data_IF_938495606766
#
_entry.id   IF_938495606766
#
_cell.length_a   1.000
_cell.length_b   1.000
_cell.length_c   1.000
_cell.angle_alpha   90.00
_cell.angle_beta   90.00
_cell.angle_gamma   90.00
#
_symmetry.space_group_name_H-M   'P 1'
#
loop_
_entity.id
_entity.type
_entity.pdbx_description
1 polymer ?
#
# COMPACT_ATOMS: atom_id res chain seq x y z
N UNK A 1 46.60 -41.10 18.35
CA UNK A 1 46.16 -40.21 16.93
C UNK A 1 44.56 -39.66 16.34
N UNK A 2 43.86 -38.69 17.41
CA UNK A 2 42.29 -38.89 17.06
C UNK A 2 42.16 -37.64 16.38
N UNK A 3 41.69 -37.78 15.15
CA UNK A 3 41.61 -36.58 13.87
C UNK A 3 39.68 -36.07 14.47
N UNK A 4 40.26 -34.65 14.90
CA UNK A 4 38.76 -33.85 14.62
C UNK A 4 38.76 -33.34 12.94
N UNK A 5 37.38 -34.08 12.70
CA UNK A 5 36.94 -33.61 11.72
C UNK A 5 36.14 -32.35 12.37
N UNK A 6 36.43 -31.07 11.79
CA UNK A 6 35.56 -29.84 11.80
C UNK A 6 35.18 -29.55 10.67
N UNK A 7 33.48 -29.84 10.63
CA UNK A 7 32.40 -29.73 9.64
C UNK A 7 32.27 -28.18 9.71
N UNK A 8 32.94 -27.78 8.54
CA UNK A 8 32.38 -26.12 8.39
C UNK A 8 31.16 -26.47 8.01
N UNK A 9 30.15 -25.77 8.65
CA UNK A 9 29.08 -25.35 8.50
C UNK A 9 29.03 -24.25 7.64
N UNK A 10 28.68 -24.55 6.21
CA UNK A 10 28.85 -23.09 5.43
C UNK A 10 27.56 -22.86 5.52
N UNK A 11 27.31 -21.48 6.53
CA UNK A 11 25.79 -21.33 6.18
C UNK A 11 25.35 -20.46 5.00
N UNK A 12 24.17 -21.39 4.27
CA UNK A 12 23.36 -20.62 3.69
C UNK A 12 22.68 -19.62 3.44
N UNK A 13 22.93 -18.36 2.47
CA UNK A 13 22.38 -17.26 2.58
C UNK A 13 20.62 -17.74 2.70
N UNK A 14 20.05 -17.21 3.57
CA UNK A 14 18.49 -17.21 4.12
C UNK A 14 18.12 -16.77 2.86
N UNK A 15 16.82 -17.39 2.61
CA UNK A 15 16.31 -17.18 1.65
C UNK A 15 15.52 -15.31 1.82
N UNK A 16 15.24 -15.09 0.58
CA UNK A 16 14.48 -13.79 0.66
C UNK A 16 13.78 -13.61 1.40
N UNK A 17 13.07 -12.43 2.04
CA UNK A 17 11.89 -12.40 2.68
C UNK A 17 10.81 -11.80 1.04
N UNK A 18 9.54 -12.10 1.52
CA UNK A 18 8.74 -11.73 0.77
C UNK A 18 7.71 -10.88 0.84
N UNK A 19 7.30 -10.03 0.29
CA UNK A 19 5.84 -8.97 0.69
C UNK A 19 4.94 -9.23 -0.69
N UNK A 20 3.69 -9.68 -0.05
CA UNK A 20 2.80 -9.91 -1.11
C UNK A 20 1.90 -7.81 -1.26
N UNK A 21 2.01 -7.42 -2.69
CA UNK A 21 0.98 -6.57 -3.47
C UNK A 21 -1.03 -7.43 -3.28
N UNK A 22 -1.22 -7.43 -2.53
CA UNK A 22 -2.84 -7.63 -2.27
C UNK A 22 -3.47 -6.78 -2.96
N UNK A 23 -4.13 -6.50 -4.52
CA UNK A 23 -4.62 -5.83 -4.70
C UNK A 23 -5.77 -6.51 -6.40
N UNK A 24 -6.69 -5.38 -6.81
CA UNK A 24 -7.51 -6.42 -7.67
C UNK A 24 -6.34 -5.64 -9.49
N UNK A 25 -5.71 -6.66 -9.74
CA UNK A 25 -5.39 -7.18 -11.06
C UNK A 25 -6.54 -7.21 -12.28
N UNK A 26 -7.22 -7.95 -11.96
CA UNK A 26 -8.17 -8.20 -13.06
C UNK A 26 -9.73 -7.49 -12.68
N UNK A 27 -10.45 -7.17 -13.90
CA UNK A 27 -11.55 -6.42 -13.45
C UNK A 27 -11.67 -5.33 -13.28
N UNK A 28 -12.62 -4.81 -13.36
CA UNK A 28 -13.19 -3.16 -13.01
C UNK A 28 -12.17 -2.18 -12.09
N UNK A 29 -11.52 -3.17 -11.29
CA UNK A 29 -10.95 -2.07 -10.25
C UNK A 29 -8.92 -2.22 -10.71
N UNK A 30 -8.67 -3.00 -11.91
CA UNK A 30 -7.10 -3.09 -12.15
C UNK A 30 -6.55 -2.00 -11.85
N UNK A 31 -7.00 -0.82 -12.29
CA UNK A 31 -6.02 0.25 -12.15
C UNK A 31 -5.26 0.25 -10.98
N UNK A 32 -6.27 -0.02 -9.75
CA UNK A 32 -5.43 -0.25 -8.40
C UNK A 32 -4.22 -0.98 -8.34
N UNK A 33 -4.50 -2.10 -8.71
CA UNK A 33 -3.41 -3.17 -8.52
C UNK A 33 -1.97 -2.48 -9.38
N UNK A 34 -2.15 -2.13 -11.09
CA UNK A 34 -0.97 -1.59 -12.12
C UNK A 34 -0.48 -0.79 -11.12
N UNK A 35 -1.04 0.65 -10.47
CA UNK A 35 -0.67 1.62 -10.07
C UNK A 35 0.42 1.20 -8.70
N UNK A 36 -0.04 0.78 -8.26
CA UNK A 36 0.01 -0.05 -6.72
C UNK A 36 1.54 -0.84 -6.99
N UNK A 37 1.34 -1.47 -8.48
CA UNK A 37 2.56 -2.52 -8.51
C UNK A 37 3.95 -1.40 -8.73
N UNK A 38 3.81 -0.48 -9.67
CA UNK A 38 4.75 0.20 -9.92
C UNK A 38 5.21 1.29 -9.16
N UNK A 39 4.80 1.85 -8.42
CA UNK A 39 4.92 2.68 -7.14
C UNK A 39 5.57 1.64 -6.13
N UNK A 40 5.34 0.36 -5.87
CA UNK A 40 6.33 -0.62 -5.38
C UNK A 40 7.40 -1.32 -5.21
N UNK A 41 7.38 -1.29 -6.93
CA UNK A 41 8.56 -1.78 -7.51
C UNK A 41 10.07 -0.51 -7.71
N UNK A 42 8.93 0.62 -8.12
CA UNK A 42 10.04 1.96 -7.69
C UNK A 42 10.86 2.03 -6.17
N UNK A 43 10.05 1.75 -5.17
CA UNK A 43 10.32 1.60 -3.74
C UNK A 43 11.52 1.00 -3.84
N UNK A 44 11.23 -0.51 -4.24
CA UNK A 44 12.61 -1.68 -4.60
C UNK A 44 13.27 -1.57 -4.92
N UNK A 45 13.27 -1.12 -6.05
CA UNK A 45 14.95 -0.50 -6.68
C UNK A 45 15.58 0.74 -5.98
N UNK A 46 14.91 1.57 -5.00
CA UNK A 46 15.17 2.86 -4.59
C UNK A 46 16.05 2.54 -3.36
N UNK A 47 15.49 1.50 -2.77
CA UNK A 47 15.72 0.46 -1.17
C UNK A 47 17.05 -0.20 -1.73
N UNK A 48 17.45 -0.63 -2.95
CA UNK A 48 18.30 -1.84 -2.95
C UNK A 48 17.71 -2.92 -2.46
N UNK A 49 16.83 -3.10 -2.06
CA UNK A 49 16.18 -4.41 -1.12
C UNK A 49 16.41 -5.78 -2.07
N UNK A 50 16.62 -6.93 -1.32
CA UNK A 50 16.71 -8.07 -2.17
C UNK A 50 15.51 -8.94 -1.84
N UNK A 51 14.44 -7.96 -0.79
CA UNK A 51 12.78 -8.35 -0.45
C UNK A 51 12.47 -8.63 -2.11
N UNK A 52 11.54 -9.76 -2.32
CA UNK A 52 11.40 -10.51 -3.38
C UNK A 52 9.34 -10.15 -3.08
N UNK A 53 9.14 -9.53 -4.14
CA UNK A 53 7.60 -8.98 -4.47
C UNK A 53 6.64 -10.49 -5.16
N UNK A 54 5.81 -10.06 -4.64
CA UNK A 54 4.38 -10.99 -5.12
C UNK A 54 3.05 -10.28 -5.29
N UNK A 55 2.89 -9.77 -6.60
CA UNK A 55 1.78 -9.48 -7.04
C UNK A 55 0.59 -10.32 -6.65
N UNK A 56 -0.23 -10.30 -5.82
CA UNK A 56 -1.61 -11.46 -5.43
C UNK A 56 -2.89 -10.85 -6.03
N UNK A 57 -3.24 -11.27 -7.18
CA UNK A 57 -4.96 -10.86 -7.47
C UNK A 57 -6.11 -11.12 -6.54
N UNK A 58 -6.62 -10.00 -5.95
CA UNK A 58 -7.09 -10.27 -4.97
C UNK A 58 -8.51 -11.51 -5.69
N UNK A 59 -8.64 -11.72 -6.52
CA UNK A 59 -9.74 -12.44 -7.15
C UNK A 59 -11.39 -12.15 -7.47
N UNK A 60 -11.26 -10.59 -7.23
CA UNK A 60 -12.63 -10.09 -7.34
C UNK A 60 -13.82 -10.22 -6.05
N UNK A 61 -13.43 -11.19 -5.11
CA UNK A 61 -14.70 -11.57 -4.33
C UNK A 61 -13.30 -11.56 -3.07
N UNK A 62 -13.93 -11.25 -1.74
CA UNK A 62 -13.63 -11.25 -0.59
C UNK A 62 -13.07 -12.74 -0.09
N UNK A 63 -14.10 -13.70 -0.87
CA UNK A 63 -13.66 -15.33 -0.72
C UNK A 63 -12.60 -15.61 -1.30
N UNK A 64 -12.10 -14.90 -2.94
CA UNK A 64 -10.85 -15.55 -3.31
C UNK A 64 -9.76 -14.61 -2.77
N UNK A 65 -9.82 -13.24 -1.90
CA UNK A 65 -8.77 -12.68 -1.73
C UNK A 65 -8.19 -13.64 -0.27
N UNK A 66 -9.11 -14.20 0.54
CA UNK A 66 -9.01 -14.92 1.79
C UNK A 66 -8.17 -16.15 1.70
N UNK A 67 -8.55 -16.82 0.68
CA UNK A 67 -7.77 -18.21 0.12
C UNK A 67 -6.55 -17.37 -0.53
N UNK A 68 -6.17 -16.22 -0.94
CA UNK A 68 -4.98 -15.82 -1.30
C UNK A 68 -3.80 -15.44 -0.16
N UNK A 69 -4.91 -14.76 0.63
CA UNK A 69 -3.82 -14.17 2.30
C UNK A 69 -3.53 -15.44 2.73
N UNK A 70 -4.62 -16.74 3.18
CA UNK A 70 -4.53 -17.81 3.90
C UNK A 70 -3.27 -18.96 2.93
N UNK A 71 -3.06 -18.85 1.31
CA UNK A 71 -1.95 -19.39 0.73
C UNK A 71 -0.59 -19.13 1.16
N UNK A 72 -0.39 -17.78 1.33
CA UNK A 72 0.72 -16.87 1.79
C UNK A 72 1.50 -16.83 2.85
N UNK A 73 0.40 -16.80 4.00
CA UNK A 73 0.65 -16.89 5.57
C UNK A 73 1.64 -18.85 5.34
N UNK A 74 1.21 -19.69 4.49
CA UNK A 74 1.75 -21.11 4.31
C UNK A 74 3.45 -21.13 3.91
N UNK A 75 3.67 -19.72 3.52
CA UNK A 75 5.01 -19.64 2.86
C UNK A 75 5.94 -18.82 4.10
N UNK A 76 6.86 -20.22 4.10
CA UNK A 76 8.10 -19.67 5.47
C UNK A 76 8.90 -18.30 5.14
N UNK A 77 9.14 -17.48 4.02
CA UNK A 77 9.54 -16.59 3.72
C UNK A 77 8.63 -15.31 3.50
N UNK A 78 7.41 -15.66 3.92
CA UNK A 78 6.22 -14.55 4.16
C UNK A 78 6.81 -13.23 5.43
N UNK A 79 6.44 -11.93 4.90
CA UNK A 79 7.03 -11.37 5.77
C UNK A 79 6.00 -10.27 5.84
N UNK A 80 5.30 -9.73 4.94
CA UNK A 80 4.45 -8.42 4.92
C UNK A 80 3.24 -8.80 3.84
N UNK A 81 1.82 -8.10 4.17
CA UNK A 81 1.21 -7.75 3.26
C UNK A 81 0.90 -6.37 3.03
N UNK A 82 1.04 -5.71 1.77
CA UNK A 82 0.57 -4.99 0.87
C UNK A 82 -0.97 -4.46 0.57
N UNK A 83 -1.81 -3.68 0.76
CA UNK A 83 -3.57 -4.48 0.65
C UNK A 83 -4.08 -3.00 0.06
N UNK A 84 -4.43 -3.07 -1.13
CA UNK A 84 -5.41 -2.22 -1.99
C UNK A 84 -6.93 -3.09 -2.33
N UNK A 85 -7.88 -2.01 -2.43
CA UNK A 85 -9.24 -2.33 -2.72
C UNK A 85 -10.21 -2.95 -2.10
N UNK A 86 -11.42 -3.04 -2.81
CA UNK A 86 -12.57 -3.17 -1.75
C UNK A 86 -12.47 -5.09 -1.34
N UNK A 87 -11.64 -5.79 -1.77
CA UNK A 87 -12.15 -7.06 -1.61
C UNK A 87 -10.77 -7.27 -0.73
N UNK A 88 -9.21 -6.96 -1.24
CA UNK A 88 -8.19 -7.03 -0.32
C UNK A 88 -8.22 -6.69 0.54
N UNK A 89 -9.16 -5.45 1.47
CA UNK A 89 -9.15 -5.06 2.31
C UNK A 89 -10.20 -5.11 3.51
N UNK A 90 -10.94 -5.97 3.24
CA UNK A 90 -12.15 -6.48 3.49
C UNK A 90 -12.02 -6.97 5.23
N UNK A 91 -12.92 -7.06 6.08
CA UNK A 91 -12.60 -6.98 7.55
C UNK A 91 -12.05 -8.63 7.66
N UNK A 92 -12.87 -9.99 6.88
CA UNK A 92 -12.81 -11.28 6.81
C UNK A 92 -10.80 -11.40 6.68
N UNK A 93 -10.71 -10.67 4.93
CA UNK A 93 -9.14 -10.70 4.47
C UNK A 93 -8.24 -10.33 5.56
N UNK A 94 -8.20 -9.21 6.49
CA UNK A 94 -7.68 -8.42 7.67
C UNK A 94 -7.80 -9.74 8.77
N UNK A 95 -9.06 -10.54 8.92
CA UNK A 95 -9.04 -11.53 9.98
C UNK A 95 -7.64 -12.87 9.84
N UNK A 96 -7.95 -13.11 8.36
CA UNK A 96 -7.00 -14.20 7.43
C UNK A 96 -5.62 -14.13 7.92
N UNK A 97 -5.44 -12.68 8.10
CA UNK A 97 -3.48 -12.26 8.07
C UNK A 97 -2.70 -12.79 9.05
N UNK A 98 -1.94 -13.55 8.67
CA UNK A 98 -1.23 -13.41 10.10
C UNK A 98 -0.10 -13.02 10.65
N UNK A 99 0.22 -12.24 9.18
CA UNK A 99 1.49 -11.25 8.88
C UNK A 99 1.23 -9.68 8.79
N UNK A 100 1.74 -8.89 9.20
CA UNK A 100 1.46 -7.33 9.21
C UNK A 100 1.12 -7.19 7.99
N UNK A 101 -0.63 -6.04 8.16
CA UNK A 101 -1.03 -6.52 6.97
C UNK A 101 -0.87 -4.63 6.87
N UNK A 102 -0.76 -4.14 5.65
CA UNK A 102 -0.75 -2.39 5.70
C UNK A 102 -1.67 -2.37 4.19
N UNK A 103 -2.94 -1.52 4.47
CA UNK A 103 -3.83 -1.62 3.89
C UNK A 103 -3.62 0.17 3.63
N UNK A 104 -3.47 0.81 1.98
CA UNK A 104 -3.19 1.72 1.35
C UNK A 104 -4.11 2.35 1.37
N UNK A 105 -4.46 3.70 2.18
CA UNK A 105 -5.78 4.47 1.27
C UNK A 105 -6.76 4.14 2.35
N UNK A 106 -7.70 4.40 2.43
CA UNK A 106 -9.45 4.27 2.79
C UNK A 106 -10.02 3.70 1.68
N UNK A 107 -10.64 2.08 2.08
CA UNK A 107 -11.63 1.51 1.14
C UNK A 107 -12.91 1.43 1.96
N UNK A 108 -13.35 2.23 2.79
CA UNK A 108 -14.66 1.84 3.83
C UNK A 108 -14.44 1.16 4.62
N UNK A 109 -13.68 0.27 5.10
CA UNK A 109 -13.59 -0.52 5.80
C UNK A 109 -12.61 -0.09 7.14
N UNK A 110 -13.28 -0.09 8.44
CA UNK A 110 -12.38 -0.58 9.62
C UNK A 110 -11.48 -1.34 9.97
N UNK A 111 -10.26 -1.19 10.52
CA UNK A 111 -9.72 -2.17 11.33
C UNK A 111 -10.26 -3.39 11.92
N UNK A 112 -9.75 -4.48 11.59
CA UNK A 112 -10.43 -5.75 11.80
C UNK A 112 -9.44 -6.95 12.69
N UNK A 113 -7.90 -6.62 12.53
CA UNK A 113 -7.34 -7.14 13.28
C UNK A 113 -6.45 -6.46 13.81
N UNK A 114 -5.51 -6.83 14.24
CA UNK A 114 -4.43 -6.60 15.68
C UNK A 114 -3.11 -6.33 15.13
N UNK A 115 -2.96 -7.27 13.78
CA UNK A 115 -1.68 -7.29 12.80
C UNK A 115 -2.39 -6.36 11.45
N UNK A 116 -2.99 -5.31 11.45
CA UNK A 116 -3.28 -4.34 10.47
C UNK A 116 -3.22 -3.04 10.43
N UNK A 117 -2.44 -2.47 9.50
CA UNK A 117 -2.31 -1.29 9.93
C UNK A 117 -2.94 -0.53 8.47
N UNK A 118 -3.52 0.88 8.94
CA UNK A 118 -4.14 1.77 8.04
C UNK A 118 -3.24 2.78 7.83
N UNK A 119 -2.45 2.77 6.43
CA UNK A 119 -2.16 3.88 6.11
C UNK A 119 -3.11 5.44 5.20
N UNK A 120 -3.39 6.07 6.18
CA UNK A 120 -4.67 6.38 5.98
C UNK A 120 -5.12 7.23 7.23
N UNK A 121 -5.24 8.48 7.46
CA UNK A 121 -6.39 9.16 8.81
C UNK A 121 -7.04 8.19 9.29
N UNK A 122 -7.22 8.35 10.89
CA UNK A 122 -7.91 7.78 11.37
C UNK A 122 -9.26 8.20 11.37
N UNK A 123 -9.13 9.74 10.91
CA UNK A 123 -10.81 10.21 10.86
C UNK A 123 -11.53 10.08 9.53
N UNK A 124 -10.12 9.50 8.72
CA UNK A 124 -10.97 9.40 6.89
C UNK A 124 -11.72 7.60 7.07
N UNK A 125 -11.23 7.21 7.76
CA UNK A 125 -12.51 5.49 7.92
C UNK A 125 -13.45 5.45 8.60
N UNK A 126 -13.30 6.52 9.46
CA UNK A 126 -15.35 7.07 10.06
C UNK A 126 -16.17 8.06 9.17
N UNK A 127 -15.11 9.13 8.31
CA UNK A 127 -15.83 9.35 7.29
C UNK A 127 -16.75 9.53 6.00
N UNK A 128 -17.59 9.82 6.08
CA UNK A 128 -18.79 9.27 4.67
C UNK A 128 -18.32 9.79 3.26
N UNK A 129 -17.32 10.83 3.28
CA UNK A 129 -16.87 11.16 2.47
C UNK A 129 -15.07 11.10 2.20
N UNK A 130 -14.19 10.14 2.83
CA UNK A 130 -12.93 9.86 2.38
C UNK A 130 -13.45 8.23 1.17
N UNK A 131 -13.31 8.75 -0.02
CA UNK A 131 -13.39 7.28 -0.95
C UNK A 131 -12.34 7.57 -1.75
N UNK A 132 -10.77 7.24 -1.20
CA UNK A 132 -9.35 6.74 -2.30
C UNK A 132 -9.91 6.65 -3.42
N UNK A 133 -11.24 5.71 -3.32
CA UNK A 133 -11.40 4.96 -4.99
C UNK A 133 -11.90 6.13 -5.86
N UNK A 134 -11.75 7.60 -5.50
CA UNK A 134 -12.38 8.74 -6.11
C UNK A 134 -10.88 9.47 -6.93
N UNK A 135 -9.78 9.30 -6.39
CA UNK A 135 -8.59 9.54 -7.01
C UNK A 135 -8.49 8.39 -8.19
N UNK A 136 -8.98 7.42 -8.53
CA UNK A 136 -8.47 6.72 -9.67
C UNK A 136 -9.77 7.20 -10.84
N UNK A 137 -8.63 7.18 -11.80
CA UNK A 137 -8.86 7.35 -13.18
C UNK A 137 -10.30 6.88 -13.68
N UNK A 138 -10.09 5.69 -14.00
CA UNK A 138 -11.20 4.40 -14.20
C UNK A 138 -13.01 4.71 -13.17
N UNK A 139 -12.37 4.87 -12.10
CA UNK A 139 -13.06 5.01 -11.08
C UNK A 139 -14.54 6.18 -11.68
N UNK A 140 -13.96 7.18 -11.65
CA UNK A 140 -13.97 8.46 -12.35
C UNK A 140 -14.63 8.84 -13.33
N UNK A 141 -14.31 7.39 -14.58
CA UNK A 141 -14.63 7.16 -15.63
C UNK A 141 -16.13 6.73 -15.44
N UNK A 142 -16.23 5.85 -14.92
CA UNK A 142 -17.26 4.97 -14.52
C UNK A 142 -18.42 6.02 -13.62
N UNK A 143 -18.26 6.97 -13.59
CA UNK A 143 -19.55 7.56 -12.96
C UNK A 143 -19.60 8.99 -13.95
N UNK A 144 -21.37 8.81 -13.87
CA UNK A 144 -21.43 10.25 -14.42
C UNK A 144 -21.87 11.20 -13.09
N UNK A 145 -21.66 12.20 -13.33
CA UNK A 145 -22.03 13.63 -12.49
C UNK A 145 -20.63 13.86 -11.78
N UNK A 146 -19.66 14.04 -12.00
CA UNK A 146 -18.61 14.03 -10.81
C UNK A 146 -17.68 14.97 -10.62
N UNK A 147 -17.90 16.38 -11.68
CA UNK A 147 -17.65 17.39 -11.72
C UNK A 147 -17.36 18.20 -10.17
N UNK A 148 -17.20 19.07 -9.85
CA UNK A 148 -17.19 19.45 -8.40
C UNK A 148 -17.66 19.09 -6.82
N UNK A 149 -17.67 17.41 -7.13
CA UNK A 149 -17.19 15.97 -6.05
C UNK A 149 -15.86 16.60 -5.41
N UNK A 150 -16.40 16.78 -3.75
CA UNK A 150 -14.96 16.51 -2.93
C UNK A 150 -14.56 15.53 -2.58
N UNK A 151 -13.80 15.46 -1.87
CA UNK A 151 -13.31 13.93 -1.71
C UNK A 151 -11.51 14.33 -0.64
N UNK A 152 -11.44 13.31 0.13
CA UNK A 152 -10.44 13.57 0.73
C UNK A 152 -9.45 12.15 1.47
N UNK A 153 -8.68 12.53 0.70
CA UNK A 153 -7.14 11.22 1.02
C UNK A 153 -6.34 11.53 1.73
N UNK A 154 -5.26 10.65 2.38
CA UNK A 154 -3.91 11.05 2.99
C UNK A 154 -2.87 11.01 1.77
N UNK A 155 -3.20 10.82 0.48
CA UNK A 155 -2.08 10.64 -0.40
C UNK A 155 -1.80 12.33 -0.81
N UNK A 156 -0.88 12.33 -1.27
CA UNK A 156 -0.33 14.17 -1.44
C UNK A 156 -0.32 14.02 -2.70
N UNK A 157 -0.50 15.42 -3.06
CA UNK A 157 0.00 16.18 -4.82
C UNK A 157 0.96 15.57 -5.49
N UNK A 158 1.49 15.20 -6.51
CA UNK A 158 2.72 14.16 -6.88
C UNK A 158 3.40 15.62 -7.16
N UNK A 159 4.77 15.09 -6.51
CA UNK A 159 5.60 16.05 -7.26
C UNK A 159 6.49 15.38 -8.85
N UNK A 160 6.67 16.82 -9.27
CA UNK A 160 7.40 16.42 -10.67
C UNK A 160 8.65 15.43 -10.80
N UNK A 161 9.23 15.17 -9.68
CA UNK A 161 10.44 14.43 -8.98
C UNK A 161 10.08 13.03 -9.58
N UNK A 162 8.93 12.99 -8.38
CA UNK A 162 8.47 11.30 -8.29
C UNK A 162 7.57 10.68 -9.71
N UNK A 163 7.01 11.62 -10.39
CA UNK A 163 6.08 11.23 -11.35
C UNK A 163 7.21 10.82 -12.32
N UNK A 164 8.33 11.96 -12.77
CA UNK A 164 9.46 11.40 -13.57
C UNK A 164 10.14 9.87 -13.55
N UNK A 165 10.15 9.75 -12.52
CA UNK A 165 11.24 7.97 -11.73
C UNK A 165 10.32 7.67 -11.87
N UNK A 166 8.84 7.69 -11.64
CA UNK A 166 7.76 6.60 -11.43
C UNK A 166 7.34 6.29 -12.86
N UNK A 167 7.28 7.29 -14.30
CA UNK A 167 7.58 6.64 -15.57
C UNK A 167 8.22 6.27 -15.91
N UNK A 168 9.68 6.38 -15.45
CA UNK A 168 10.53 6.11 -15.90
C UNK A 168 10.71 4.71 -15.45
N UNK A 169 10.28 4.33 -14.28
CA UNK A 169 10.49 2.80 -13.91
C UNK A 169 10.30 1.53 -15.11
N UNK A 170 9.53 2.01 -16.43
CA UNK A 170 9.31 0.78 -16.85
C UNK A 170 8.60 1.26 -18.15
N UNK A 171 8.23 0.79 -19.46
CA UNK A 171 7.81 0.93 -20.60
C UNK A 171 6.42 1.14 -20.77
N UNK A 172 5.45 1.05 -19.78
CA UNK A 172 3.92 1.21 -20.08
C UNK A 172 3.58 1.70 -18.64
N UNK A 173 4.19 2.36 -18.02
CA UNK A 173 3.18 2.57 -16.54
C UNK A 173 2.43 3.63 -16.69
N UNK A 174 1.58 3.89 -16.19
CA UNK A 174 0.22 4.56 -16.29
C UNK A 174 0.62 5.88 -15.61
N UNK A 175 0.21 6.95 -16.01
CA UNK A 175 0.17 8.18 -14.57
C UNK A 175 -0.07 7.54 -13.18
N UNK A 176 1.01 8.40 -12.67
CA UNK A 176 0.82 7.98 -11.19
C UNK A 176 -0.43 8.66 -10.45
N UNK A 177 -0.98 8.20 -9.51
CA UNK A 177 -2.07 8.76 -8.83
C UNK A 177 -1.66 9.30 -7.36
N UNK A 178 -2.69 9.41 -6.57
CA UNK A 178 -2.37 9.56 -5.19
C UNK A 178 -2.45 8.39 -4.32
N UNK A 179 -2.60 7.24 -4.93
CA UNK A 179 -2.48 6.10 -4.13
C UNK A 179 -0.88 5.48 -4.42
N UNK A 180 -0.36 6.38 -5.59
CA UNK A 180 0.87 5.83 -6.05
C UNK A 180 1.63 6.15 -4.91
N UNK A 181 1.57 7.40 -4.42
CA UNK A 181 2.66 7.78 -3.46
C UNK A 181 2.30 7.44 -2.08
N UNK A 182 1.36 6.93 -1.91
CA UNK A 182 1.45 6.24 -0.53
C UNK A 182 1.89 4.69 -0.42
N UNK A 183 1.57 4.18 -1.75
CA UNK A 183 1.99 2.88 -2.28
C UNK A 183 4.03 3.03 -2.24
N UNK A 184 4.36 3.97 -2.52
CA UNK A 184 6.01 3.84 -2.44
C UNK A 184 5.94 4.05 -1.13
N UNK A 185 5.92 5.05 -0.20
CA UNK A 185 6.07 5.34 1.02
C UNK A 185 6.15 4.05 2.27
N UNK A 186 4.61 3.63 1.89
CA UNK A 186 4.43 2.53 2.90
C UNK A 186 5.84 1.02 2.22
N UNK A 187 5.74 1.28 0.85
CA UNK A 187 6.93 0.06 0.14
C UNK A 187 8.52 0.23 1.40
N UNK A 188 8.49 1.57 1.03
CA UNK A 188 9.52 2.09 2.02
C UNK A 188 10.06 1.50 3.09
N UNK A 189 8.66 1.79 4.20
CA UNK A 189 8.37 1.60 5.23
C UNK A 189 9.10 0.18 5.86
N UNK A 190 8.49 -0.67 4.49
CA UNK A 190 7.90 -2.02 4.85
C UNK A 190 9.58 -2.40 4.73
N UNK A 191 10.25 -2.04 3.56
CA UNK A 191 11.83 -2.66 3.35
C UNK A 191 12.49 -1.95 4.52
N UNK A 192 12.61 -1.04 5.25
CA UNK A 192 13.05 -0.86 6.20
C UNK A 192 12.69 -1.08 7.76
N UNK A 193 11.85 -1.40 7.64
CA UNK A 193 11.42 -2.21 8.68
C UNK A 193 12.30 -4.23 8.47
N UNK A 194 12.45 -4.44 7.75
CA UNK A 194 12.70 -5.93 7.56
C UNK A 194 14.10 -5.85 7.55
N UNK A 195 14.58 -5.15 7.02
CA UNK A 195 16.37 -4.71 6.69
C UNK A 195 16.77 -4.88 8.38
N UNK A 196 15.80 -3.99 8.84
CA UNK A 196 16.42 -3.49 10.63
C UNK A 196 15.92 -4.39 11.19
N UNK A 197 14.77 -5.36 10.94
CA UNK A 197 14.16 -6.46 11.43
C UNK A 197 13.27 -5.95 12.84
N UNK A 198 12.66 -4.77 12.36
CA UNK A 198 11.67 -4.14 13.31
C UNK A 198 10.68 -4.43 13.07
N UNK A 199 9.38 -4.66 14.20
CA UNK A 199 8.23 -5.04 13.96
C UNK A 199 8.10 -3.20 13.11
N UNK A 200 6.80 -4.23 12.13
CA UNK A 200 5.98 -2.86 11.42
C UNK A 200 5.59 -2.03 12.21
N UNK A 201 4.74 -2.41 13.90
CA UNK A 201 3.89 -1.36 14.34
C UNK A 201 5.13 -0.28 15.36
N UNK A 202 6.73 -0.60 15.31
CA UNK A 202 7.64 0.43 15.64
C UNK A 202 8.69 1.20 14.60
N UNK A 203 8.09 0.83 13.19
CA UNK A 203 9.07 1.14 12.26
C UNK A 203 8.65 2.49 12.04
N UNK A 204 9.53 3.37 11.07
CA UNK A 204 9.01 4.87 10.93
C UNK A 204 9.50 5.02 9.45
N UNK A 205 9.21 5.48 9.18
CA UNK A 205 9.74 6.02 7.34
C UNK A 205 9.17 7.62 7.09
N UNK A 206 10.31 7.97 6.66
CA UNK A 206 10.11 9.35 5.62
C UNK A 206 10.14 9.67 4.65
N UNK A 207 8.43 9.78 4.19
CA UNK A 207 8.65 9.34 2.28
C UNK A 207 7.86 10.69 1.90
N UNK A 208 7.33 10.77 0.24
CA UNK A 208 7.02 11.85 0.03
C UNK A 208 5.60 12.61 0.94
N UNK A 209 4.62 11.76 1.56
CA UNK A 209 3.71 12.09 2.30
C UNK A 209 4.42 12.47 3.81
N UNK A 210 5.17 12.44 4.11
CA UNK A 210 5.80 12.88 5.87
C UNK A 210 6.19 11.65 6.43
N UNK A 211 5.97 11.75 7.87
CA UNK A 211 6.47 10.65 8.88
C UNK A 211 5.43 9.46 8.94
N UNK A 212 5.58 8.38 8.26
CA UNK A 212 4.67 7.38 8.79
C UNK A 212 4.92 6.66 9.86
N UNK A 213 4.34 6.73 10.49
CA UNK A 213 4.38 5.63 11.70
C UNK A 213 2.95 5.63 12.49
N UNK A 214 2.73 4.47 13.62
CA UNK A 214 1.11 3.83 13.82
C UNK A 214 1.46 3.95 15.41
N UNK A 215 -0.16 4.38 15.34
CA UNK A 215 -0.65 4.52 16.68
C UNK A 215 -1.76 3.84 16.69
N UNK A 216 -2.02 2.57 17.43
CA UNK A 216 -3.55 2.12 17.34
C UNK A 216 -3.91 1.32 16.12
N UNK A 217 -2.88 0.96 15.28
CA UNK A 217 -2.81 0.29 14.11
C UNK A 217 -3.66 1.27 12.93
N UNK A 218 -3.87 2.96 13.14
CA UNK A 218 -3.63 4.09 12.01
C UNK A 218 -2.37 4.76 11.86
N UNK A 219 -1.88 5.73 10.71
CA UNK A 219 -1.20 6.23 10.24
C UNK A 219 -0.88 7.56 11.57
N UNK A 220 -0.28 7.55 12.42
CA UNK A 220 -0.07 8.91 13.66
C UNK A 220 0.17 10.20 12.63
N UNK A 221 -0.83 11.30 12.76
CA UNK A 221 -0.31 12.62 11.85
C UNK A 221 -0.18 12.53 11.13
N UNK A 222 -0.97 11.39 10.15
CA UNK A 222 -1.26 11.62 8.66
C UNK A 222 -2.11 12.17 7.85
N UNK A 223 -1.30 13.68 7.25
CA UNK A 223 -1.93 14.19 6.17
C UNK A 223 -3.35 14.02 6.07
N UNK A 224 -4.28 15.03 6.29
CA UNK A 224 -5.45 15.24 5.60
C UNK A 224 -5.62 16.08 4.57
N UNK A 225 -6.06 15.56 3.09
CA UNK A 225 -5.57 16.71 2.38
C UNK A 225 -7.42 16.58 1.81
N UNK A 226 -7.85 18.08 1.42
CA UNK A 226 -9.12 17.68 0.54
C UNK A 226 -8.55 18.19 -1.04
N UNK A 227 -9.62 17.35 -1.74
CA UNK A 227 -9.49 17.28 -3.22
C UNK A 227 -10.64 17.89 -4.13
N UNK A 228 -11.14 18.31 -4.91
CA UNK A 228 -12.49 18.89 -5.82
C UNK A 228 -11.68 17.92 -7.49
N UNK A 229 -12.69 17.31 -8.36
CA UNK A 229 -12.94 16.77 -9.12
C UNK A 229 -13.20 17.94 -10.37
N UNK A 230 -12.70 18.43 -10.91
CA UNK A 230 -12.82 18.91 -11.87
C UNK A 230 -11.98 18.86 -13.63
N UNK A 231 -13.60 18.90 -14.55
CA UNK A 231 -13.32 18.01 -15.45
C UNK A 231 -12.52 16.89 -15.31
N UNK A 232 -13.28 15.98 -14.93
CA UNK A 232 -12.76 14.56 -14.76
C UNK A 232 -10.87 14.97 -13.84
N UNK A 233 -10.57 15.92 -13.67
CA UNK A 233 -9.31 15.77 -13.32
C UNK A 233 -9.28 15.78 -11.37
N UNK A 234 -8.10 15.21 -10.79
CA UNK A 234 -8.25 15.81 -9.43
C UNK A 234 -7.35 17.08 -8.79
N UNK A 235 -8.05 18.22 -8.51
CA UNK A 235 -7.38 18.82 -8.30
C UNK A 235 -7.38 18.91 -6.73
N UNK A 236 -6.18 19.37 -6.01
CA UNK A 236 -5.94 19.80 -4.50
C UNK A 236 -7.31 21.54 -4.02
N UNK A 237 -7.81 21.10 -3.34
CA UNK A 237 -8.90 22.47 -3.11
C UNK A 237 -7.96 23.05 -1.64
N UNK A 238 -8.16 24.51 -2.51
CA UNK A 238 -7.80 25.64 -1.71
C UNK A 238 -8.08 25.43 0.10
N UNK A 239 -6.57 25.35 0.64
CA UNK A 239 -7.32 25.41 2.58
C UNK A 239 -8.81 25.94 2.71
N UNK A 240 -10.03 25.82 3.17
CA UNK A 240 -10.95 26.89 3.36
C UNK A 240 -10.48 27.65 4.10
N UNK A 241 -10.57 28.81 3.90
CA UNK A 241 -10.45 30.00 4.83
C UNK A 241 -11.55 30.07 5.84
N UNK A 242 -11.44 29.68 7.10
CA UNK A 242 -12.63 28.93 7.66
C UNK A 242 -12.84 31.08 8.12
N UNK A 243 -13.96 30.98 7.83
CA UNK A 243 -14.39 32.50 8.41
C UNK A 243 -14.34 32.30 10.23
#
# INVERSE_FOLDING_TARGET
MTALILAACAALPSAPKKVALLAPFENQYREIGYNALYALRLALDDAGSDTQLLALDDGGTVKLATARVDAFNRDPAAAAIIALGPHATHANVQKASQLPMLIVGNWGNSRAAANTFYVANQELTQAAKADDLLALEQARALRDDLDGRDFRSSGSPLSENFRERYLASDLYVPQPNLLATLVYDVAGLVFAALESKLPISQAAHTGINGLIQFQDGYWQGAPVHSYTIVAGEVVKSAPSTMP
#
